data_IF_047084731407
#
_entry.id   IF_047084731407
#
_cell.length_a   1.000
_cell.length_b   1.000
_cell.length_c   1.000
_cell.angle_alpha   90.00
_cell.angle_beta   90.00
_cell.angle_gamma   90.00
#
_symmetry.space_group_name_H-M   'P 1'
#
loop_
_entity.id
_entity.type
_entity.pdbx_description
1 polymer ?
#
# COMPACT_ATOMS: atom_id res chain seq x y z
N UNK A 1 4.42 -13.23 -29.03
CA UNK A 1 3.18 -12.14 -28.33
C UNK A 1 3.73 -11.57 -26.46
N UNK A 2 3.90 -10.01 -26.29
CA UNK A 2 4.36 -9.82 -25.42
C UNK A 2 3.65 -10.74 -24.14
N UNK A 3 4.39 -11.65 -23.08
CA UNK A 3 3.67 -12.24 -22.01
C UNK A 3 3.05 -11.07 -21.02
N UNK A 4 1.40 -11.37 -20.99
CA UNK A 4 1.01 -10.65 -19.92
C UNK A 4 0.42 -11.24 -18.74
N UNK A 5 1.15 -10.82 -17.67
CA UNK A 5 0.81 -11.25 -16.27
C UNK A 5 -0.14 -10.31 -15.05
N UNK A 6 -1.01 -11.42 -14.45
CA UNK A 6 -1.74 -9.87 -13.49
C UNK A 6 -1.06 -10.19 -12.71
N UNK A 7 -1.01 -8.61 -12.51
CA UNK A 7 -0.90 -7.54 -11.08
C UNK A 7 -0.88 -8.42 -9.69
N UNK A 8 -2.31 -9.18 -9.66
CA UNK A 8 -2.39 -9.70 -8.21
C UNK A 8 -1.81 -10.98 -7.75
N UNK A 9 -2.67 -12.00 -8.83
CA UNK A 9 -2.28 -13.42 -9.12
C UNK A 9 -0.89 -13.98 -9.72
N UNK A 10 -0.29 -13.21 -10.38
CA UNK A 10 0.51 -13.55 -11.52
C UNK A 10 0.69 -14.84 -12.29
N UNK A 11 -1.30 -15.08 -12.79
CA UNK A 11 -1.46 -15.77 -13.70
C UNK A 11 -1.21 -15.11 -15.22
N UNK A 12 -0.66 -16.06 -16.02
CA UNK A 12 -0.62 -15.80 -17.87
C UNK A 12 -2.00 -14.95 -18.01
N UNK A 13 -2.29 -13.96 -18.63
CA UNK A 13 -3.41 -13.49 -19.74
C UNK A 13 -2.92 -13.41 -20.89
N UNK A 14 -2.44 -14.13 -20.87
CA UNK A 14 -2.10 -13.82 -22.93
C UNK A 14 -3.26 -14.37 -23.25
N UNK A 15 -4.11 -15.06 -23.50
CA UNK A 15 -5.43 -15.60 -23.68
C UNK A 15 -6.43 -14.54 -23.92
N UNK A 16 -6.18 -13.64 -22.92
CA UNK A 16 -7.51 -12.03 -22.99
C UNK A 16 -7.26 -11.34 -24.66
N UNK A 17 -8.47 -11.38 -24.67
CA UNK A 17 -8.39 -10.57 -25.95
C UNK A 17 -8.12 -9.10 -25.56
N UNK A 18 -7.64 -8.41 -27.17
CA UNK A 18 -6.87 -7.46 -27.65
C UNK A 18 -7.74 -7.00 -28.87
N UNK A 19 -8.12 -5.39 -28.18
CA UNK A 19 -7.30 -4.56 -26.87
C UNK A 19 -8.29 -5.24 -25.52
N UNK A 20 -7.69 -4.86 -24.46
CA UNK A 20 -8.47 -5.13 -23.53
C UNK A 20 -9.39 -4.55 -22.67
N UNK A 21 -10.45 -5.42 -22.94
CA UNK A 21 -11.88 -4.47 -22.47
C UNK A 21 -12.10 -3.38 -20.97
N UNK A 22 -12.90 -2.73 -20.97
CA UNK A 22 -13.11 -1.67 -19.59
C UNK A 22 -12.86 -2.50 -18.54
N UNK A 23 -13.86 -3.72 -18.77
CA UNK A 23 -14.47 -4.74 -17.71
C UNK A 23 -14.23 -6.00 -17.80
N UNK A 24 -12.36 -5.75 -18.06
CA UNK A 24 -11.73 -7.14 -18.58
C UNK A 24 -10.97 -7.12 -16.82
N UNK A 25 -11.45 -8.40 -16.57
CA UNK A 25 -11.31 -9.09 -15.24
C UNK A 25 -10.45 -10.19 -15.44
N UNK A 26 -9.44 -10.51 -14.50
CA UNK A 26 -8.97 -11.72 -14.48
C UNK A 26 -9.36 -13.50 -13.86
N UNK A 27 -9.46 -14.28 -15.01
CA UNK A 27 -10.21 -15.52 -14.33
C UNK A 27 -9.78 -16.07 -13.18
N UNK A 28 -8.53 -15.75 -12.78
CA UNK A 28 -8.08 -16.49 -11.25
C UNK A 28 -8.41 -15.90 -10.02
N UNK A 29 -8.29 -14.38 -9.84
CA UNK A 29 -8.48 -13.47 -9.17
C UNK A 29 -9.32 -12.80 -9.06
N UNK A 30 -9.94 -12.32 -10.00
CA UNK A 30 -11.20 -11.60 -10.15
C UNK A 30 -10.41 -9.95 -10.33
N UNK A 31 -9.49 -9.84 -10.13
CA UNK A 31 -9.08 -8.41 -9.84
C UNK A 31 -8.77 -7.89 -11.33
N UNK A 32 -9.28 -6.54 -11.28
CA UNK A 32 -9.37 -5.96 -12.98
C UNK A 32 -7.80 -5.78 -13.41
N UNK A 33 -8.41 -6.10 -14.89
CA UNK A 33 -6.55 -6.38 -15.61
C UNK A 33 -6.71 -4.35 -16.41
N UNK A 34 -7.81 -4.10 -16.69
CA UNK A 34 -7.44 -2.74 -17.18
C UNK A 34 -6.83 -1.66 -15.88
N UNK A 35 -6.12 -1.44 -14.95
CA UNK A 35 -5.90 -0.70 -14.20
C UNK A 35 -4.45 -0.37 -14.42
N UNK A 36 -4.12 0.81 -13.48
CA UNK A 36 -2.79 1.31 -13.73
C UNK A 36 -1.17 0.72 -13.29
N UNK A 37 -1.48 -0.16 -12.15
CA UNK A 37 -0.08 -1.53 -12.31
C UNK A 37 -0.18 -2.24 -13.45
N UNK A 38 -1.28 -2.29 -14.46
CA UNK A 38 -0.91 -3.13 -15.48
C UNK A 38 -0.57 -2.31 -17.04
N UNK A 39 -0.63 -0.89 -16.84
CA UNK A 39 0.16 -0.01 -17.92
C UNK A 39 1.40 0.01 -17.72
N UNK A 40 1.90 0.68 -19.07
CA UNK A 40 3.05 0.73 -19.40
C UNK A 40 3.83 2.02 -19.11
N UNK A 41 2.51 2.93 -18.95
CA UNK A 41 2.67 3.91 -18.56
C UNK A 41 3.02 4.74 -17.08
N UNK A 42 2.64 3.86 -16.39
CA UNK A 42 2.80 3.58 -14.71
C UNK A 42 4.21 4.07 -14.49
N UNK A 43 4.33 4.87 -13.35
CA UNK A 43 5.65 4.17 -12.57
C UNK A 43 5.67 3.92 -11.23
N UNK A 44 6.65 2.84 -11.18
CA UNK A 44 6.09 1.98 -9.77
C UNK A 44 7.38 2.73 -9.29
N UNK A 45 8.30 3.60 -9.61
CA UNK A 45 8.86 4.28 -8.71
C UNK A 45 8.07 5.63 -7.90
N UNK A 46 7.64 6.02 -8.37
CA UNK A 46 6.84 6.84 -8.40
C UNK A 46 5.02 6.42 -8.34
N UNK A 47 4.72 6.30 -7.31
CA UNK A 47 2.87 5.24 -7.22
C UNK A 47 2.53 6.26 -7.56
N UNK A 48 2.49 8.11 -7.76
CA UNK A 48 1.36 8.74 -7.52
C UNK A 48 1.49 8.80 -9.15
N UNK A 49 2.79 8.46 -9.70
CA UNK A 49 2.53 9.62 -11.20
C UNK A 49 2.33 8.43 -12.64
N UNK A 50 1.61 8.96 -13.40
CA UNK A 50 1.11 8.37 -14.64
C UNK A 50 2.65 9.73 -15.29
N UNK A 51 3.25 8.87 -16.41
CA UNK A 51 3.88 9.38 -17.16
C UNK A 51 3.53 10.20 -18.55
N UNK A 52 2.34 10.07 -18.45
CA UNK A 52 1.33 10.41 -19.40
C UNK A 52 0.66 11.76 -18.85
N UNK A 53 1.18 12.95 -19.78
CA UNK A 53 0.66 13.83 -19.05
C UNK A 53 -0.93 14.52 -18.73
N UNK A 54 -0.88 14.08 -19.99
CA UNK A 54 -2.65 13.98 -20.67
C UNK A 54 -3.86 12.83 -20.15
N UNK A 55 -2.68 11.69 -19.29
CA UNK A 55 -4.00 11.23 -18.60
C UNK A 55 -4.15 11.32 -17.17
N UNK A 56 -5.81 11.07 -16.69
CA UNK A 56 -6.10 11.62 -15.22
C UNK A 56 -6.67 10.34 -14.48
N UNK A 57 -5.58 9.94 -13.91
CA UNK A 57 -5.32 8.46 -13.02
C UNK A 57 -6.09 8.53 -12.34
N UNK A 58 -7.21 7.18 -11.91
CA UNK A 58 -8.10 7.35 -11.01
C UNK A 58 -7.21 7.58 -9.62
N UNK A 59 -7.86 7.61 -8.73
CA UNK A 59 -7.01 7.41 -6.96
C UNK A 59 -6.55 6.43 -6.85
N UNK A 60 -7.49 5.59 -7.00
CA UNK A 60 -7.08 4.11 -6.47
C UNK A 60 -6.86 3.12 -7.56
N UNK A 61 -5.30 3.19 -7.65
CA UNK A 61 -5.07 2.28 -8.61
C UNK A 61 -4.40 1.04 -9.03
N UNK A 62 -5.56 0.54 -8.52
CA UNK A 62 -5.55 -0.64 -8.35
C UNK A 62 -7.35 -1.03 -9.10
N UNK A 63 -8.18 -0.18 -8.97
CA UNK A 63 -9.09 -0.26 -9.44
C UNK A 63 -9.36 -0.51 -11.41
N UNK A 64 -10.11 -0.61 -12.06
CA UNK A 64 -10.32 -0.84 -13.23
C UNK A 64 -10.76 0.61 -13.98
N UNK A 65 -9.52 1.05 -14.31
CA UNK A 65 -9.30 2.12 -14.88
C UNK A 65 -10.50 2.51 -16.53
N UNK A 66 -10.31 4.29 -16.80
CA UNK A 66 -11.06 4.06 -18.30
C UNK A 66 -10.45 5.12 -19.03
N UNK A 67 -8.77 4.91 -18.38
CA UNK A 67 -8.28 5.95 -19.69
C UNK A 67 -7.97 5.18 -20.73
N UNK A 68 -7.60 6.45 -21.42
CA UNK A 68 -7.90 6.07 -23.24
C UNK A 68 -6.82 5.76 -23.39
N UNK A 69 -5.19 6.36 -22.53
CA UNK A 69 -4.09 6.16 -23.18
C UNK A 69 -3.48 4.63 -22.03
N UNK A 70 -4.42 3.98 -21.29
CA UNK A 70 -4.03 2.65 -21.27
C UNK A 70 -3.05 1.76 -22.40
N UNK A 71 -2.10 0.83 -22.13
CA UNK A 71 -1.59 0.55 -22.85
C UNK A 71 -0.99 -0.57 -21.85
N UNK A 72 -1.27 -1.91 -22.35
CA UNK A 72 -0.68 -3.03 -21.11
C UNK A 72 0.24 -3.17 -21.44
N UNK A 73 0.82 -3.45 -20.36
CA UNK A 73 2.45 -3.56 -19.73
C UNK A 73 2.78 -4.87 -19.28
N UNK A 74 4.21 -5.44 -19.35
CA UNK A 74 4.60 -6.19 -18.06
C UNK A 74 4.10 -5.72 -16.44
N UNK A 75 3.24 -6.47 -15.79
CA UNK A 75 2.96 -6.01 -14.28
C UNK A 75 4.04 -5.42 -13.74
N UNK A 76 3.81 -4.38 -13.27
CA UNK A 76 4.78 -3.50 -11.70
C UNK A 76 4.64 -4.65 -10.96
N UNK A 77 5.51 -5.77 -10.84
CA UNK A 77 6.25 -6.37 -9.93
C UNK A 77 6.19 -5.70 -8.62
N UNK A 78 4.88 -5.54 -8.03
CA UNK A 78 4.86 -5.74 -6.12
C UNK A 78 6.21 -6.63 -5.82
N UNK A 79 7.23 -5.96 -5.68
CA UNK A 79 8.08 -7.35 -5.37
C UNK A 79 7.64 -7.24 -3.87
N UNK A 80 6.80 -8.36 -3.45
CA UNK A 80 6.99 -8.76 -2.24
C UNK A 80 8.13 -8.51 -1.49
N UNK A 81 8.61 -7.82 -0.55
CA UNK A 81 9.84 -7.78 0.09
C UNK A 81 9.63 -9.37 0.60
N UNK A 82 10.25 -10.21 0.21
CA UNK A 82 11.18 -11.61 1.13
C UNK A 82 12.21 -10.98 1.64
N UNK A 83 11.62 -9.80 2.57
CA UNK A 83 13.16 -10.07 3.43
C UNK A 83 12.59 -10.79 4.30
N UNK A 84 13.55 -11.84 4.72
CA UNK A 84 13.39 -12.83 5.94
C UNK A 84 13.14 -11.81 7.09
N UNK A 85 11.64 -12.20 7.44
CA UNK A 85 11.42 -11.20 8.63
C UNK A 85 12.13 -11.51 9.73
N UNK A 86 13.28 -12.69 10.32
CA UNK A 86 14.27 -12.48 11.24
C UNK A 86 15.18 -11.69 10.62
N UNK A 87 15.70 -11.14 10.05
CA UNK A 87 17.00 -10.68 9.33
C UNK A 87 16.48 -9.02 9.81
N UNK A 88 15.46 -8.56 9.38
CA UNK A 88 14.35 -7.21 9.54
C UNK A 88 14.41 -6.87 11.31
N UNK A 89 13.86 -7.87 11.89
CA UNK A 89 14.04 -7.82 13.58
C UNK A 89 15.23 -7.81 14.56
N UNK A 90 16.22 -8.50 13.70
CA UNK A 90 17.75 -8.64 14.60
C UNK A 90 18.25 -7.40 13.80
N UNK A 91 18.14 -7.17 13.18
CA UNK A 91 18.89 -5.35 12.41
C UNK A 91 17.83 -4.44 13.33
N UNK A 92 16.61 -4.13 13.76
CA UNK A 92 16.01 -3.41 14.17
C UNK A 92 16.69 -2.96 16.10
N UNK A 93 16.29 -4.57 16.60
CA UNK A 93 16.76 -4.69 17.91
C UNK A 93 18.26 -4.20 17.58
N UNK A 94 19.55 -4.55 17.20
CA UNK A 94 20.53 -3.66 16.94
C UNK A 94 20.65 -2.12 17.28
N UNK A 95 19.45 -1.76 16.49
CA UNK A 95 19.84 -0.96 16.10
C UNK A 95 19.28 0.32 17.45
N UNK A 96 18.24 -0.46 18.32
CA UNK A 96 17.52 0.58 19.48
C UNK A 96 17.98 -0.20 20.59
N UNK A 97 18.46 -1.42 20.77
CA UNK A 97 19.42 -2.18 22.33
C UNK A 97 20.09 -1.78 22.91
N UNK A 98 20.43 -0.40 21.72
CA UNK A 98 21.98 0.74 22.74
C UNK A 98 21.33 2.28 22.70
N UNK A 99 20.01 1.79 23.32
CA UNK A 99 19.45 3.53 24.38
C UNK A 99 20.70 3.17 25.18
N UNK A 100 20.95 4.71 25.55
CA UNK A 100 21.40 4.71 27.00
C UNK A 100 20.78 4.31 28.41
N UNK A 101 21.19 3.62 28.92
CA UNK A 101 20.23 3.22 30.62
C UNK A 101 19.75 4.86 30.81
N UNK A 102 18.38 4.64 30.16
CA UNK A 102 17.63 5.13 31.48
C UNK A 102 17.84 4.37 32.93
N UNK A 103 18.29 5.27 33.71
CA UNK A 103 18.25 4.80 35.00
C UNK A 103 16.87 4.77 35.51
N UNK A 104 16.08 3.62 35.37
CA UNK A 104 14.66 3.79 36.42
C UNK A 104 14.93 4.72 37.31
N UNK A 105 13.81 5.84 36.45
CA UNK A 105 13.07 6.57 37.33
C UNK A 105 11.77 6.05 37.57
N UNK A 106 12.02 5.27 38.91
CA UNK A 106 11.05 5.15 39.50
C UNK A 106 9.95 6.06 39.66
N UNK A 107 9.31 5.88 38.64
CA UNK A 107 7.39 7.16 38.26
C UNK A 107 7.10 6.06 39.32
N UNK A 108 6.85 6.42 41.08
CA UNK A 108 5.95 6.66 41.72
C UNK A 108 4.53 6.37 41.11
N UNK A 109 3.87 5.23 40.90
CA UNK A 109 1.99 5.50 40.47
C UNK A 109 1.26 5.57 41.45
N UNK A 110 1.79 7.36 42.29
CA UNK A 110 0.69 7.67 42.27
C UNK A 110 -0.61 8.01 42.04
N UNK A 111 -1.54 6.81 42.30
CA UNK A 111 -3.52 6.81 41.69
C UNK A 111 -3.92 8.24 41.74
N UNK A 112 -3.44 9.16 42.28
CA UNK A 112 -4.19 10.07 42.38
C UNK A 112 -4.40 11.53 41.45
N UNK A 113 -4.12 10.68 40.32
CA UNK A 113 -4.20 11.62 39.06
C UNK A 113 -5.02 11.26 37.22
N UNK A 114 -5.74 10.28 37.94
CA UNK A 114 -6.63 10.01 36.88
C UNK A 114 -8.05 10.72 36.83
N UNK A 115 -8.50 10.92 37.98
CA UNK A 115 -9.42 11.91 38.52
C UNK A 115 -9.37 13.25 37.82
N UNK A 116 -8.43 14.06 37.73
CA UNK A 116 -8.10 15.18 37.57
C UNK A 116 -8.08 15.31 36.28
N UNK A 117 -7.37 14.76 35.39
CA UNK A 117 -7.75 14.02 34.19
C UNK A 117 -9.13 13.98 33.33
N UNK A 118 -9.86 12.81 34.14
CA UNK A 118 -11.11 12.89 33.54
C UNK A 118 -11.94 13.85 33.62
N UNK A 119 -11.69 14.75 34.98
CA UNK A 119 -12.49 16.11 35.14
C UNK A 119 -12.24 17.04 34.27
N UNK A 120 -11.52 17.45 33.56
CA UNK A 120 -10.77 17.96 32.51
C UNK A 120 -10.97 17.48 31.36
N UNK A 121 -11.20 16.27 30.70
CA UNK A 121 -12.04 15.92 29.62
C UNK A 121 -13.44 16.24 29.35
N UNK A 122 -13.87 15.89 30.84
CA UNK A 122 -15.30 16.30 30.96
C UNK A 122 -15.71 17.75 30.71
N UNK A 123 -15.20 18.74 31.65
CA UNK A 123 -15.57 19.95 31.51
C UNK A 123 -15.10 20.86 29.85
N UNK A 124 -13.90 19.90 29.32
CA UNK A 124 -13.65 20.30 28.03
C UNK A 124 -15.21 19.87 26.74
N UNK A 125 -15.51 18.58 26.69
CA UNK A 125 -15.90 18.09 25.69
C UNK A 125 -18.16 18.15 26.31
N UNK A 126 -17.96 18.07 27.64
CA UNK A 126 -19.46 18.70 27.73
C UNK A 126 -20.52 17.64 27.53
N UNK A 127 -20.84 16.28 28.19
CA UNK A 127 -22.22 15.59 27.78
C UNK A 127 -23.41 16.22 27.45
N UNK A 128 -23.71 16.79 26.40
CA UNK A 128 -24.79 17.53 25.97
C UNK A 128 -24.78 16.71 24.22
#
# INVERSE_FOLDING_TARGET
>A
MAKLMCWQCQRDLSEEPRPISRQAVCQGCFAPIRCCYMCRSFDVSHRSTCQEDRADPPLEKTNANFCDFFRPGQPVRRVAQSRDQSDASAALSALFDEAPAVTDLEGDRTDDGSDDLDQKLKDLFGDD
#
